data_IF_320893944308
#
_entry.id   IF_320893944308
#
_cell.length_a   1.000
_cell.length_b   1.000
_cell.length_c   1.000
_cell.angle_alpha   90.00
_cell.angle_beta   90.00
_cell.angle_gamma   90.00
#
_symmetry.space_group_name_H-M   'P 1'
#
loop_
_entity.id
_entity.type
_entity.pdbx_description
1 polymer ?
#
# COMPACT_ATOMS: atom_id res chain seq x y z
N UNK A 1 -8.20 8.23 17.13
CA UNK A 1 -7.41 7.06 17.38
C UNK A 1 -7.16 6.53 16.06
N UNK A 2 -6.15 7.03 15.42
CA UNK A 2 -5.64 7.25 13.62
C UNK A 2 -5.14 6.14 13.78
N UNK A 3 -6.04 5.04 12.85
CA UNK A 3 -4.68 3.74 12.32
C UNK A 3 -4.25 4.00 10.77
N UNK A 4 -2.97 4.39 10.83
CA UNK A 4 -2.14 4.41 9.86
C UNK A 4 -1.58 3.30 9.47
N UNK A 5 -2.25 2.97 8.69
CA UNK A 5 -1.45 1.40 7.89
C UNK A 5 -0.20 2.13 6.94
N UNK A 6 0.67 1.63 7.58
CA UNK A 6 2.11 1.80 6.35
C UNK A 6 1.82 1.53 5.05
N UNK A 7 1.29 1.91 3.90
CA UNK A 7 1.83 1.98 2.55
C UNK A 7 2.55 2.65 2.37
N UNK A 8 3.94 2.35 2.24
CA UNK A 8 5.18 2.87 1.62
C UNK A 8 4.95 3.14 -0.27
N UNK A 9 4.68 4.29 -0.72
CA UNK A 9 4.32 4.33 -2.23
C UNK A 9 5.35 5.75 -1.66
N UNK A 10 6.69 5.56 -2.48
CA UNK A 10 7.08 6.44 -2.94
C UNK A 10 6.59 7.24 -4.21
N UNK A 11 6.21 8.29 -3.63
CA UNK A 11 5.20 9.04 -4.83
C UNK A 11 5.93 10.07 -5.33
N UNK A 12 6.34 10.08 -6.71
CA UNK A 12 7.67 11.03 -7.30
C UNK A 12 6.89 12.58 -7.17
N UNK A 13 7.20 13.30 -6.27
CA UNK A 13 7.18 14.48 -6.43
C UNK A 13 7.74 15.40 -7.72
N UNK A 14 6.69 14.70 -8.69
CA UNK A 14 6.41 15.69 -9.99
C UNK A 14 6.02 17.25 -9.78
N UNK A 15 6.62 18.46 -9.81
CA UNK A 15 5.99 19.71 -9.79
C UNK A 15 5.27 19.66 -10.86
N UNK A 16 4.26 19.46 -11.14
CA UNK A 16 3.20 20.48 -12.31
C UNK A 16 2.08 19.17 -12.44
N UNK A 17 1.37 18.58 -12.22
CA UNK A 17 0.22 17.88 -12.37
C UNK A 17 -0.74 17.69 -12.01
N UNK A 18 -0.93 18.60 -11.10
CA UNK A 18 -2.64 18.15 -10.23
C UNK A 18 -3.54 17.40 -10.87
N UNK A 19 -3.94 17.80 -12.13
CA UNK A 19 -4.51 17.39 -13.14
C UNK A 19 -4.70 15.67 -13.00
N UNK A 20 -4.05 15.08 -12.52
CA UNK A 20 -3.39 13.34 -13.02
C UNK A 20 -4.14 12.59 -12.10
N UNK A 21 -4.75 12.78 -11.07
CA UNK A 21 -5.09 12.52 -9.67
C UNK A 21 -6.57 12.90 -9.21
N UNK A 22 -6.89 13.68 -9.97
CA UNK A 22 -8.51 14.40 -10.03
C UNK A 22 -9.64 13.68 -10.89
N UNK A 23 -11.06 13.21 -10.14
CA UNK A 23 -12.13 12.10 -10.92
C UNK A 23 -11.48 10.70 -10.60
N UNK A 24 -11.44 10.01 -11.24
CA UNK A 24 -10.59 8.58 -10.91
C UNK A 24 -9.43 8.40 -10.46
N UNK A 25 -8.58 9.15 -11.21
CA UNK A 25 -7.42 9.15 -10.66
C UNK A 25 -6.76 7.78 -11.13
N UNK A 26 -5.37 7.01 -10.58
CA UNK A 26 -4.96 6.42 -11.77
C UNK A 26 -4.45 4.83 -11.00
N UNK A 27 -5.03 3.91 -11.93
CA UNK A 27 -4.86 2.28 -11.28
C UNK A 27 -3.42 1.60 -11.74
N UNK A 28 -2.92 1.11 -11.11
CA UNK A 28 -2.04 0.22 -10.90
C UNK A 28 -2.06 -1.05 -10.59
N UNK A 29 -1.05 -2.27 -11.64
CA UNK A 29 -1.42 -3.52 -10.67
C UNK A 29 -0.35 -3.59 -10.23
N UNK A 30 -0.50 -4.26 -8.81
CA UNK A 30 0.09 -4.50 -7.70
C UNK A 30 0.03 -5.52 -7.04
N UNK A 31 1.14 -6.00 -6.33
CA UNK A 31 0.58 -7.00 -5.20
C UNK A 31 0.97 -6.83 -3.71
N UNK A 32 -0.05 -7.12 -2.98
CA UNK A 32 -0.14 -6.87 -1.08
C UNK A 32 1.15 -7.89 -0.80
N UNK A 33 1.59 -7.26 0.03
CA UNK A 33 2.58 -8.08 0.78
C UNK A 33 2.11 -8.21 2.49
N UNK A 34 2.12 -7.14 2.67
CA UNK A 34 0.58 -7.66 4.01
C UNK A 34 1.07 -5.74 4.76
N UNK A 35 -0.28 -5.83 5.53
CA UNK A 35 0.12 -4.76 6.12
C UNK A 35 0.61 -5.12 7.84
N UNK A 36 1.24 -4.15 8.39
CA UNK A 36 1.91 -4.00 9.48
C UNK A 36 1.46 -2.86 10.70
N UNK A 37 1.18 -2.76 11.46
CA UNK A 37 0.92 -2.02 12.55
C UNK A 37 2.42 -0.93 13.26
N UNK A 38 2.70 0.28 12.85
CA UNK A 38 3.92 0.83 13.19
C UNK A 38 3.45 1.59 14.56
N UNK A 39 4.55 1.74 15.19
CA UNK A 39 4.48 2.71 16.46
C UNK A 39 4.51 4.64 16.07
N UNK A 40 5.15 5.21 15.21
CA UNK A 40 4.80 6.42 14.64
C UNK A 40 4.64 6.54 13.56
N UNK A 41 4.38 7.92 13.18
CA UNK A 41 3.77 8.79 11.83
C UNK A 41 5.25 8.91 11.00
N UNK A 42 6.21 8.78 11.20
CA UNK A 42 6.90 8.91 10.44
C UNK A 42 8.66 8.24 10.59
N UNK A 43 9.60 7.83 10.22
CA UNK A 43 10.53 7.47 10.43
C UNK A 43 11.30 5.91 9.11
N UNK A 44 11.91 6.89 8.56
CA UNK A 44 12.61 5.98 7.80
C UNK A 44 13.21 4.59 8.20
N UNK A 45 13.81 4.27 9.37
CA UNK A 45 14.44 2.90 10.46
C UNK A 45 13.11 2.45 10.73
N UNK A 46 12.05 2.76 10.74
CA UNK A 46 10.36 2.22 11.15
C UNK A 46 9.83 1.82 10.15
N UNK A 47 9.70 2.70 8.45
CA UNK A 47 9.53 1.99 7.70
C UNK A 47 10.63 0.78 7.07
N UNK A 48 11.80 0.95 7.30
CA UNK A 48 12.22 -0.19 6.65
C UNK A 48 12.07 -1.52 7.64
N UNK A 49 12.24 -1.49 9.30
CA UNK A 49 12.35 -2.48 10.02
C UNK A 49 10.53 -3.27 9.53
N UNK A 50 9.73 -2.66 9.20
CA UNK A 50 8.58 -3.09 9.10
C UNK A 50 8.03 -3.79 7.55
N UNK A 51 8.86 -3.13 6.81
CA UNK A 51 9.24 -3.65 5.14
C UNK A 51 10.10 -4.85 5.29
N UNK A 52 10.95 -5.42 6.11
CA UNK A 52 11.72 -6.04 6.02
C UNK A 52 10.93 -7.30 7.06
N UNK A 53 10.23 -6.84 8.11
CA UNK A 53 9.81 -8.16 8.56
C UNK A 53 8.45 -8.20 7.92
N UNK A 54 7.52 -7.78 7.10
CA UNK A 54 6.85 -8.04 6.08
C UNK A 54 7.64 -8.90 4.95
N UNK A 55 8.97 -9.00 4.49
CA UNK A 55 9.03 -9.76 3.20
C UNK A 55 9.59 -10.88 3.83
N UNK A 56 9.70 -10.92 5.67
CA UNK A 56 10.05 -12.10 6.00
C UNK A 56 9.16 -13.14 6.07
N UNK A 57 8.22 -12.98 6.17
CA UNK A 57 7.02 -13.27 6.61
C UNK A 57 6.15 -13.67 4.90
N UNK A 58 6.36 -12.94 4.14
CA UNK A 58 6.14 -13.48 2.37
C UNK A 58 6.55 -14.65 2.22
N UNK A 59 8.24 -14.48 2.55
CA UNK A 59 9.34 -15.83 2.31
C UNK A 59 8.54 -16.89 2.91
N UNK A 60 7.74 -17.20 4.21
CA UNK A 60 7.26 -17.70 4.89
C UNK A 60 5.99 -18.24 4.44
N UNK A 61 5.36 -17.64 3.88
CA UNK A 61 3.81 -17.75 3.16
C UNK A 61 4.03 -18.59 2.36
N UNK A 62 5.30 -18.15 1.19
CA UNK A 62 5.81 -19.05 0.39
C UNK A 62 5.90 -20.21 -0.10
N UNK A 63 6.70 -20.43 1.52
CA UNK A 63 6.97 -22.01 1.68
C UNK A 63 5.62 -22.56 1.93
N UNK A 64 4.78 -21.77 2.48
CA UNK A 64 3.28 -22.46 3.03
C UNK A 64 2.33 -22.73 1.45
N UNK A 65 2.97 -22.10 0.53
CA UNK A 65 1.97 -22.89 -0.59
C UNK A 65 1.24 -21.32 -1.10
N UNK A 66 1.53 -20.05 0.03
CA UNK A 66 0.83 -18.56 -0.27
C UNK A 66 0.69 -17.93 -1.08
N UNK A 67 0.43 -17.16 -2.13
CA UNK A 67 1.04 -16.88 -3.34
C UNK A 67 0.48 -14.94 -2.98
N UNK A 68 1.34 -14.12 -2.94
CA UNK A 68 0.72 -12.86 -2.79
C UNK A 68 -0.30 -12.43 -3.57
N UNK A 69 -1.52 -11.57 -2.77
CA UNK A 69 -2.59 -11.10 -3.52
C UNK A 69 -2.13 -10.61 -4.28
N UNK A 70 -3.15 -10.68 -5.64
CA UNK A 70 -3.17 -9.64 -6.74
C UNK A 70 -4.10 -8.32 -6.73
N UNK A 71 -3.35 -7.14 -6.67
CA UNK A 71 -4.41 -5.85 -6.15
C UNK A 71 -4.54 -4.85 -7.29
N UNK A 72 -4.76 -3.59 -7.43
CA UNK A 72 -5.22 -2.85 -7.53
C UNK A 72 -5.38 -1.55 -7.25
N UNK A 73 -4.23 -1.15 -6.93
CA UNK A 73 -3.65 0.46 -6.29
C UNK A 73 -4.57 1.41 -7.27
N UNK A 74 -5.07 2.38 -6.77
CA UNK A 74 -5.77 3.37 -7.26
C UNK A 74 -5.72 4.37 -6.28
N UNK A 75 -4.84 5.71 -6.97
CA UNK A 75 -4.17 6.60 -6.36
C UNK A 75 -5.24 7.72 -6.86
N UNK A 76 -6.21 8.15 -6.09
CA UNK A 76 -7.02 9.80 -6.43
C UNK A 76 -6.78 11.05 -5.33
N UNK A 77 -7.10 12.03 -5.77
CA UNK A 77 -7.05 13.35 -5.08
C UNK A 77 -7.38 13.03 -3.61
N UNK A 78 -8.13 11.97 -3.15
CA UNK A 78 -8.96 12.03 -1.69
C UNK A 78 -8.42 10.76 -1.10
N UNK A 79 -7.18 9.97 -1.66
CA UNK A 79 -6.35 8.85 -0.84
C UNK A 79 -6.24 8.17 -2.08
N UNK A 80 -5.19 6.42 -1.02
CA UNK A 80 -5.05 5.82 -1.88
C UNK A 80 -5.79 4.70 -1.46
N UNK A 81 -6.32 3.74 -2.27
CA UNK A 81 -7.70 2.75 -2.17
C UNK A 81 -6.85 1.80 -3.03
N UNK A 82 -6.40 0.22 -1.95
CA UNK A 82 -6.11 -1.24 -2.40
C UNK A 82 -7.19 -1.37 -2.65
N UNK A 83 -7.54 -2.26 -4.02
CA UNK A 83 -8.40 -3.16 -4.13
C UNK A 83 -8.17 -4.94 -4.95
N UNK A 84 -8.72 -5.62 -3.96
CA UNK A 84 -8.77 -7.02 -4.38
C UNK A 84 -8.93 -7.43 -5.64
N UNK A 85 -8.17 -8.27 -6.62
CA UNK A 85 -8.54 -8.53 -7.87
C UNK A 85 -9.68 -9.81 -7.58
N UNK A 86 -9.47 -10.80 -6.43
CA UNK A 86 -10.29 -11.84 -6.10
C UNK A 86 -11.39 -11.17 -5.35
N UNK A 87 -11.22 -11.30 -4.48
CA UNK A 87 -12.22 -10.72 -3.40
C UNK A 87 -13.16 -9.33 -3.89
N UNK A 88 -12.21 -8.44 -3.71
CA UNK A 88 -13.14 -7.06 -4.38
C UNK A 88 -12.85 -6.54 -3.19
N UNK A 89 -12.37 -7.00 -1.97
CA UNK A 89 -12.08 -6.19 -0.71
C UNK A 89 -11.40 -4.98 -1.21
N UNK A 90 -12.21 -3.34 -0.50
CA UNK A 90 -11.71 -2.22 -0.81
C UNK A 90 -11.07 -1.48 0.74
N UNK A 91 -9.94 -1.75 0.79
CA UNK A 91 -9.24 -1.24 1.80
C UNK A 91 -8.73 0.22 1.55
N UNK A 92 -9.38 1.28 1.76
CA UNK A 92 -9.16 2.83 1.96
C UNK A 92 -8.78 3.32 2.99
N UNK A 93 -7.09 3.79 2.77
CA UNK A 93 -6.48 4.43 3.12
C UNK A 93 -6.90 6.18 3.74
N UNK A 94 -7.48 6.81 4.52
CA UNK A 94 -7.50 8.19 4.31
C UNK A 94 -6.11 8.71 4.78
N UNK A 95 -5.26 9.07 4.19
CA UNK A 95 -4.44 10.13 4.83
C UNK A 95 -4.74 11.02 5.51
#
# INVERSE_FOLDING_TARGET
MSREHCISACFPSAPGSSSRFHGDGVRYKAKLIGIDHVTSAEGEKMCWDSMMKLKGFEAAFRKQGRHKQRVWLKICSGGVRILDERTGVRVTLSI
#
